data_IF_763624262960
#
_entry.id   IF_763624262960
#
_cell.length_a   1.000
_cell.length_b   1.000
_cell.length_c   1.000
_cell.angle_alpha   90.00
_cell.angle_beta   90.00
_cell.angle_gamma   90.00
#
_symmetry.space_group_name_H-M   'P 1'
#
loop_
_entity.id
_entity.type
_entity.pdbx_description
1 polymer ?
#
# COMPACT_ATOMS: atom_id res chain seq x y z
N UNK A 1 -22.77 2.58 18.88
CA UNK A 1 -21.42 3.51 19.21
C UNK A 1 -22.15 4.71 20.18
N UNK A 2 -22.38 4.53 21.03
CA UNK A 2 -22.85 5.59 21.54
C UNK A 2 -21.75 6.13 22.18
N UNK A 3 -21.33 7.76 22.18
CA UNK A 3 -19.92 8.05 22.65
C UNK A 3 -18.51 7.92 21.74
N UNK A 4 -18.73 7.25 20.89
CA UNK A 4 -17.42 6.47 19.99
C UNK A 4 -17.89 7.30 18.64
N UNK A 5 -16.86 7.39 17.83
CA UNK A 5 -16.82 7.81 16.47
C UNK A 5 -16.65 6.83 15.42
N UNK A 6 -17.56 6.90 14.51
CA UNK A 6 -17.79 5.66 13.51
C UNK A 6 -16.97 6.18 12.12
N UNK A 7 -16.44 5.54 11.67
CA UNK A 7 -15.80 6.21 9.97
C UNK A 7 -15.86 5.09 9.21
N UNK A 8 -15.29 5.60 8.21
CA UNK A 8 -15.28 4.45 6.56
C UNK A 8 -13.89 3.43 7.34
N UNK A 9 -13.85 2.50 6.87
CA UNK A 9 -12.79 1.72 6.85
C UNK A 9 -11.77 2.23 6.11
N UNK A 10 -10.65 2.13 6.86
CA UNK A 10 -9.36 2.76 6.19
C UNK A 10 -8.93 1.73 4.90
N UNK A 11 -8.51 2.82 4.08
CA UNK A 11 -8.07 2.22 2.46
C UNK A 11 -6.33 2.57 2.58
N UNK A 12 -5.41 1.19 2.85
CA UNK A 12 -3.99 1.19 3.12
C UNK A 12 -3.54 1.05 1.56
N UNK A 13 -3.70 2.50 0.39
CA UNK A 13 -3.16 2.38 -0.77
C UNK A 13 -1.86 1.56 -1.08
N UNK A 14 -0.88 1.60 -0.36
CA UNK A 14 0.52 0.85 -0.35
C UNK A 14 1.33 -0.05 0.88
N UNK A 15 0.93 -0.95 0.78
CA UNK A 15 1.86 -1.41 1.62
C UNK A 15 2.17 -3.18 1.51
N UNK A 16 3.21 -3.61 2.31
CA UNK A 16 4.07 -4.90 1.66
C UNK A 16 3.39 -5.79 3.36
N UNK A 17 2.62 -6.11 3.68
CA UNK A 17 2.09 -7.17 4.48
C UNK A 17 2.66 -8.00 5.66
N UNK A 18 3.51 -8.72 4.75
CA UNK A 18 4.63 -10.10 5.11
C UNK A 18 5.82 -9.85 5.40
N UNK A 19 6.81 -9.24 4.70
CA UNK A 19 7.71 -8.40 4.64
C UNK A 19 8.08 -7.16 5.47
N UNK A 20 6.69 -6.25 5.90
CA UNK A 20 6.62 -5.65 6.73
C UNK A 20 6.90 -5.04 8.33
N UNK A 21 5.92 -6.70 8.31
CA UNK A 21 6.41 -6.84 9.92
C UNK A 21 7.83 -7.49 10.02
N UNK A 22 8.84 -7.97 9.04
CA UNK A 22 10.32 -8.12 9.10
C UNK A 22 10.90 -7.12 9.63
N UNK A 23 10.79 -5.93 8.46
CA UNK A 23 11.63 -4.88 8.32
C UNK A 23 11.36 -3.61 9.92
N UNK A 24 9.86 -4.16 10.83
CA UNK A 24 9.63 -3.58 11.55
C UNK A 24 10.76 -4.35 13.08
N UNK A 25 11.11 -5.40 12.95
CA UNK A 25 11.30 -6.13 14.10
C UNK A 25 13.21 -6.30 13.69
N UNK A 26 13.48 -5.78 12.32
CA UNK A 26 14.89 -6.18 12.01
C UNK A 26 15.34 -4.25 12.30
N UNK A 27 14.34 -3.75 12.92
CA UNK A 27 15.18 -1.94 12.80
C UNK A 27 15.25 -1.57 11.23
N UNK A 28 14.56 -0.57 11.25
CA UNK A 28 15.04 0.35 10.12
C UNK A 28 16.82 0.35 9.80
N UNK A 29 17.00 -0.15 8.56
CA UNK A 29 18.26 -0.27 8.47
C UNK A 29 19.18 1.23 8.69
N UNK A 30 20.16 1.34 9.16
CA UNK A 30 21.16 2.31 9.99
C UNK A 30 21.24 2.81 8.41
N UNK A 31 21.37 4.20 8.69
CA UNK A 31 22.31 5.45 7.62
C UNK A 31 23.36 5.04 6.39
N UNK A 32 23.44 3.07 6.32
CA UNK A 32 24.49 3.03 5.60
C UNK A 32 23.71 3.00 4.18
N UNK A 33 22.79 3.17 3.87
CA UNK A 33 22.56 3.02 2.13
C UNK A 33 22.50 4.32 1.32
N UNK A 34 23.34 4.83 0.51
CA UNK A 34 23.20 5.92 -0.35
C UNK A 34 22.07 6.24 -1.13
N UNK A 35 21.44 5.00 -1.60
CA UNK A 35 19.72 5.11 -2.31
C UNK A 35 18.81 4.00 -1.96
N UNK A 36 17.78 4.37 -2.22
CA UNK A 36 16.57 3.85 -1.84
C UNK A 36 16.63 1.94 -2.67
N UNK A 37 16.98 2.07 -4.13
CA UNK A 37 17.19 0.62 -4.63
C UNK A 37 18.40 0.17 -4.40
N UNK A 38 19.50 0.85 -3.43
CA UNK A 38 20.66 0.29 -2.76
C UNK A 38 19.84 -1.09 -1.95
N UNK A 39 19.10 -0.39 -0.72
CA UNK A 39 18.41 -0.57 0.71
C UNK A 39 17.74 -1.21 -0.41
N UNK A 40 16.68 -1.86 -0.87
CA UNK A 40 16.11 -2.33 -1.62
C UNK A 40 16.70 -4.26 -2.09
N UNK A 41 18.07 -3.70 -2.77
CA UNK A 41 18.87 -4.67 -3.88
C UNK A 41 19.64 -5.64 -2.40
N UNK A 42 20.00 -5.00 -1.89
CA UNK A 42 20.93 -5.44 -0.77
C UNK A 42 20.21 -5.77 0.92
N UNK A 43 19.40 -5.41 1.07
CA UNK A 43 18.54 -5.44 2.04
C UNK A 43 17.29 -6.13 2.34
N UNK A 44 16.29 -5.27 1.78
CA UNK A 44 14.66 -6.33 1.53
C UNK A 44 14.51 -7.37 0.96
N UNK A 45 15.80 -7.41 -0.46
CA UNK A 45 15.13 -8.78 -1.42
C UNK A 45 15.97 -9.29 -1.00
N UNK A 46 17.19 -9.61 -0.03
CA UNK A 46 17.39 -10.93 0.57
C UNK A 46 16.57 -11.41 1.98
N UNK A 47 16.02 -10.17 2.05
CA UNK A 47 14.69 -11.21 3.35
C UNK A 47 13.82 -11.78 2.67
N UNK A 48 13.12 -10.69 1.45
CA UNK A 48 11.70 -11.54 0.39
C UNK A 48 12.40 -12.89 0.29
N UNK A 49 13.55 -13.02 -0.46
CA UNK A 49 13.73 -14.14 -0.90
C UNK A 49 13.74 -15.43 -0.10
N UNK A 50 14.05 -15.14 1.47
CA UNK A 50 13.70 -16.22 2.40
C UNK A 50 12.30 -16.47 2.67
N UNK A 51 11.33 -15.71 2.34
CA UNK A 51 10.00 -15.90 3.00
C UNK A 51 9.02 -17.02 2.43
N UNK A 52 9.48 -18.12 2.57
CA UNK A 52 8.46 -19.23 2.03
C UNK A 52 6.92 -19.06 2.11
N UNK A 53 6.02 -19.95 1.82
CA UNK A 53 4.86 -19.83 1.66
C UNK A 53 4.41 -20.06 3.05
N UNK A 54 4.69 -20.87 4.20
CA UNK A 54 4.20 -20.80 5.47
C UNK A 54 4.40 -19.49 5.85
N UNK A 55 5.85 -19.15 5.73
CA UNK A 55 6.36 -17.68 6.12
C UNK A 55 5.34 -16.05 5.84
N UNK A 56 4.84 -16.46 4.53
CA UNK A 56 3.81 -15.87 4.34
C UNK A 56 3.19 -15.35 4.95
N UNK A 57 1.95 -16.40 4.68
CA UNK A 57 0.58 -16.90 5.45
C UNK A 57 0.54 -16.39 6.74
N UNK A 58 1.36 -16.87 7.66
CA UNK A 58 1.97 -16.67 8.92
C UNK A 58 2.09 -14.77 9.47
N UNK A 59 3.06 -14.76 8.63
CA UNK A 59 2.87 -12.88 8.47
C UNK A 59 2.11 -11.84 7.96
N UNK A 60 1.76 -12.35 6.47
CA UNK A 60 0.19 -11.48 5.97
C UNK A 60 -0.81 -11.91 7.47
N UNK A 61 -1.27 -12.69 8.01
CA UNK A 61 -2.35 -12.62 8.72
C UNK A 61 -2.15 -11.61 10.00
N UNK A 62 -0.46 -12.14 10.73
CA UNK A 62 -0.32 -11.00 12.25
C UNK A 62 -0.36 -9.41 10.99
N UNK A 63 0.35 -9.14 9.49
CA UNK A 63 -0.06 -8.07 8.95
C UNK A 63 -1.66 -7.50 9.16
N UNK A 64 -2.14 -8.69 8.65
CA UNK A 64 -3.79 -8.18 8.59
C UNK A 64 -4.58 -7.77 10.23
N UNK A 65 -4.47 -8.50 11.23
CA UNK A 65 -4.55 -8.10 12.36
C UNK A 65 -3.93 -6.48 12.75
N UNK A 66 -2.33 -6.41 12.15
CA UNK A 66 -2.11 -5.34 12.81
C UNK A 66 -3.41 -3.63 12.23
N UNK A 67 -3.30 -4.20 10.82
CA UNK A 67 -4.13 -3.41 10.00
C UNK A 67 -5.63 -2.97 10.33
N UNK A 68 -6.05 -4.12 11.10
CA UNK A 68 -7.90 -4.22 11.84
C UNK A 68 -7.58 -3.37 12.94
N UNK A 69 -6.71 -3.69 13.64
CA UNK A 69 -6.52 -2.85 14.99
C UNK A 69 -6.33 -1.19 14.89
N UNK A 70 -5.58 -1.08 13.69
CA UNK A 70 -5.32 0.28 13.47
C UNK A 70 -6.50 1.13 12.34
N UNK A 71 -7.85 0.33 12.20
CA UNK A 71 -9.04 1.05 11.32
C UNK A 71 -8.18 0.99 9.91
N UNK A 72 -7.29 0.11 9.23
CA UNK A 72 -7.63 -0.23 7.83
C UNK A 72 -8.46 -1.45 7.71
N UNK A 73 -9.32 -2.00 6.46
CA UNK A 73 -10.34 -2.25 6.74
C UNK A 73 -10.28 -2.68 5.09
N UNK A 74 -8.76 -2.74 4.21
CA UNK A 74 -8.80 -2.90 3.43
C UNK A 74 -7.14 -2.57 2.60
N UNK A 75 -6.30 -2.95 1.71
CA UNK A 75 -5.11 -2.97 1.45
C UNK A 75 -4.49 -3.40 0.35
N UNK A 76 -3.97 -2.38 -0.69
CA UNK A 76 -2.98 -2.56 -1.50
C UNK A 76 -1.81 -3.30 -1.14
N UNK A 77 -1.51 -4.51 -1.63
CA UNK A 77 -0.04 -4.88 -1.29
C UNK A 77 0.70 -5.60 -2.47
N UNK A 78 2.07 -5.48 -2.43
CA UNK A 78 2.78 -5.86 -3.48
C UNK A 78 3.47 -6.48 -2.13
N UNK A 79 3.58 -7.71 -2.50
CA UNK A 79 4.41 -8.70 -1.97
C UNK A 79 5.54 -9.71 -3.17
N UNK A 80 6.06 -10.02 -2.50
CA UNK A 80 7.54 -10.59 -2.99
C UNK A 80 7.85 -11.96 -2.07
N UNK A 81 8.41 -13.22 -2.65
CA UNK A 81 9.15 -14.37 -1.47
C UNK A 81 10.11 -14.90 -2.07
N UNK A 82 10.11 -16.48 -2.15
CA UNK A 82 11.07 -16.77 -2.32
C UNK A 82 11.05 -17.32 -3.39
N UNK A 83 12.62 -16.70 -4.59
CA UNK A 83 12.53 -17.13 -6.42
C UNK A 83 12.39 -18.73 -6.30
N UNK A 84 11.21 -18.66 -7.65
CA UNK A 84 11.55 -20.38 -7.80
C UNK A 84 9.54 -20.60 -7.12
N UNK A 85 9.29 -20.19 -6.22
CA UNK A 85 8.19 -20.62 -6.10
C UNK A 85 7.11 -19.31 -6.15
N UNK A 86 7.19 -18.25 -7.36
CA UNK A 86 6.55 -17.25 -7.63
C UNK A 86 4.46 -17.41 -7.74
N UNK A 87 4.23 -18.72 -8.26
CA UNK A 87 3.09 -19.27 -7.64
C UNK A 87 1.94 -19.59 -7.01
N UNK A 88 3.12 -19.64 -5.74
CA UNK A 88 2.44 -20.30 -4.51
C UNK A 88 2.71 -18.52 -3.83
N UNK A 89 3.60 -17.41 -3.62
CA UNK A 89 3.23 -16.10 -3.00
C UNK A 89 1.90 -15.36 -2.88
N UNK A 90 1.32 -15.79 -3.71
CA UNK A 90 -0.13 -14.90 -3.39
C UNK A 90 -1.25 -15.75 -2.65
N UNK A 91 -1.33 -16.81 -3.45
CA UNK A 91 -2.55 -17.56 -2.40
C UNK A 91 -2.05 -18.10 -0.77
N UNK A 92 -0.53 -17.62 -0.73
CA UNK A 92 0.01 -17.29 0.46
C UNK A 92 -0.67 -16.82 1.91
N UNK A 93 -0.07 -15.14 0.51
CA UNK A 93 -0.82 -14.00 1.26
C UNK A 93 -2.21 -13.69 1.44
N UNK A 94 -3.05 -14.58 0.59
CA UNK A 94 -4.27 -14.74 0.51
C UNK A 94 -4.76 -14.98 1.70
N UNK A 95 -4.01 -16.66 1.92
CA UNK A 95 -4.56 -17.37 3.16
C UNK A 95 -4.86 -16.46 4.38
N UNK A 96 -3.57 -16.10 4.72
CA UNK A 96 -3.00 -15.16 5.77
C UNK A 96 -4.32 -13.77 6.40
N UNK A 97 -4.26 -13.57 4.67
CA UNK A 97 -5.39 -12.27 5.08
C UNK A 97 -6.89 -12.41 5.57
N UNK A 98 -7.19 -13.78 4.36
CA UNK A 98 -8.53 -14.53 4.67
C UNK A 98 -8.91 -15.38 6.01
N UNK A 99 -7.90 -15.53 6.80
CA UNK A 99 -7.83 -15.47 8.21
C UNK A 99 -8.72 -15.29 9.21
N UNK A 100 -8.02 -13.58 8.71
CA UNK A 100 -8.34 -12.82 9.49
C UNK A 100 -9.63 -12.01 9.36
N UNK A 101 -9.63 -12.08 7.64
CA UNK A 101 -11.05 -11.33 7.09
C UNK A 101 -11.18 -9.94 6.85
N UNK A 102 -9.74 -9.67 6.42
CA UNK A 102 -9.04 -8.06 5.76
C UNK A 102 -9.34 -8.34 4.37
N UNK A 103 -9.66 -7.06 4.05
CA UNK A 103 -10.22 -7.06 2.57
C UNK A 103 -8.69 -6.28 1.92
N UNK A 104 -8.25 -7.24 0.58
CA UNK A 104 -7.01 -6.73 -0.06
C UNK A 104 -7.00 -7.27 -1.52
N UNK A 105 -6.51 -6.11 -2.30
CA UNK A 105 -5.76 -5.97 -3.74
C UNK A 105 -4.49 -6.51 -3.57
N UNK A 106 -4.18 -7.82 -4.36
CA UNK A 106 -2.44 -8.12 -3.84
C UNK A 106 -1.99 -8.55 -5.18
N UNK A 107 -0.58 -7.94 -5.07
CA UNK A 107 -0.06 -8.31 -6.71
C UNK A 107 1.60 -8.30 -6.33
N UNK A 108 2.12 -9.53 -7.21
CA UNK A 108 3.42 -9.47 -6.80
C UNK A 108 3.81 -8.84 -7.46
N UNK A 109 4.83 -8.10 -6.96
CA UNK A 109 5.94 -6.97 -7.48
C UNK A 109 7.02 -7.73 -7.99
N UNK A 110 6.98 -7.68 -9.63
CA UNK A 110 7.82 -8.22 -10.54
C UNK A 110 9.20 -7.45 -10.95
N UNK A 111 10.02 -7.99 -10.59
CA UNK A 111 11.24 -7.38 -10.84
C UNK A 111 12.41 -8.54 -11.26
N UNK A 112 13.49 -7.91 -11.82
CA UNK A 112 14.69 -9.10 -12.47
C UNK A 112 16.02 -9.22 -11.48
N UNK A 113 15.50 -8.86 -10.39
CA UNK A 113 16.99 -9.02 -9.36
C UNK A 113 17.37 -10.02 -9.32
N UNK A 114 16.15 -11.29 -8.99
CA UNK A 114 16.70 -12.70 -9.53
C UNK A 114 16.76 -13.09 -10.71
N UNK A 115 16.99 -12.36 -11.65
CA UNK A 115 17.09 -12.76 -13.60
C UNK A 115 15.84 -12.42 -13.88
N UNK A 116 16.09 -12.25 -15.13
CA UNK A 116 14.85 -12.15 -15.90
C UNK A 116 13.92 -12.82 -15.75
N UNK A 117 14.03 -14.66 -15.74
CA UNK A 117 12.58 -15.76 -15.78
C UNK A 117 12.26 -15.58 -14.44
N UNK A 118 12.64 -14.78 -13.16
CA UNK A 118 12.07 -14.70 -12.06
C UNK A 118 11.12 -13.82 -12.13
N UNK A 119 11.56 -12.36 -12.90
CA UNK A 119 10.23 -11.34 -12.82
C UNK A 119 9.06 -11.42 -14.11
N UNK A 120 9.38 -12.17 -15.52
CA UNK A 120 8.75 -12.99 -16.26
C UNK A 120 7.48 -14.29 -15.47
N UNK A 121 8.27 -14.90 -14.82
CA UNK A 121 7.30 -15.92 -13.48
C UNK A 121 6.29 -14.95 -12.70
N UNK A 122 7.13 -14.33 -12.00
CA UNK A 122 5.83 -13.37 -11.04
C UNK A 122 5.26 -12.61 -11.93
N UNK A 123 5.45 -12.02 -13.18
CA UNK A 123 4.06 -11.47 -13.87
C UNK A 123 3.16 -12.45 -14.18
N UNK A 124 3.50 -13.58 -14.62
CA UNK A 124 2.74 -14.97 -14.65
C UNK A 124 1.86 -15.73 -13.90
N UNK A 125 2.41 -15.52 -12.43
CA UNK A 125 1.71 -15.95 -11.61
C UNK A 125 0.94 -14.78 -10.93
N UNK A 126 0.86 -13.51 -10.69
CA UNK A 126 -0.02 -12.49 -10.09
C UNK A 126 -0.90 -12.61 -11.39
N UNK A 127 -0.66 -12.71 -12.55
CA UNK A 127 -2.43 -12.91 -13.85
C UNK A 127 -2.93 -13.61 -13.35
N UNK A 128 -2.38 -15.22 -12.85
CA UNK A 128 -2.82 -16.19 -12.72
C UNK A 128 -3.81 -16.08 -11.51
N UNK A 129 -3.53 -15.59 -10.46
CA UNK A 129 -3.73 -15.16 -9.25
C UNK A 129 -5.11 -14.54 -9.15
N UNK A 130 -5.15 -12.91 -10.08
CA UNK A 130 -5.60 -12.27 -10.76
C UNK A 130 -7.11 -12.93 -11.23
N UNK A 131 -6.66 -13.71 -11.83
CA UNK A 131 -8.18 -14.49 -12.25
C UNK A 131 -8.79 -15.78 -11.65
N UNK A 132 -7.88 -16.06 -10.68
CA UNK A 132 -8.33 -17.50 -9.71
C UNK A 132 -8.98 -16.55 -8.50
N UNK A 133 -8.86 -14.95 -8.29
CA UNK A 133 -9.78 -14.18 -7.43
C UNK A 133 -11.21 -13.61 -7.82
N UNK A 134 -10.90 -13.32 -9.27
CA UNK A 134 -12.10 -12.49 -9.37
C UNK A 134 -13.67 -12.23 -9.41
N UNK A 135 -14.08 -13.78 -8.49
CA UNK A 135 -15.14 -13.49 -8.02
C UNK A 135 -15.42 -13.83 -6.35
N UNK A 136 -13.73 -13.48 -6.01
CA UNK A 136 -14.29 -12.94 -4.21
C UNK A 136 -14.36 -11.71 -3.90
N UNK A 137 -15.08 -12.03 -2.99
CA UNK A 137 -15.80 -10.61 -2.42
C UNK A 137 -14.64 -9.39 -1.15
N UNK A 138 -13.93 -10.59 -1.14
CA UNK A 138 -12.90 -9.86 0.10
C UNK A 138 -11.11 -9.48 -1.16
N UNK A 139 -10.78 -10.32 -1.91
CA UNK A 139 -9.97 -10.38 -2.49
C UNK A 139 -9.56 -9.88 -3.90
N UNK A 140 -8.99 -9.04 -4.55
CA UNK A 140 -8.80 -8.51 -5.74
C UNK A 140 -7.50 -9.47 -6.15
N UNK A 141 -7.13 -9.48 -7.06
CA UNK A 141 -5.26 -9.46 -7.96
C UNK A 141 -4.93 -7.94 -8.71
N UNK A 142 -3.85 -7.78 -8.89
CA UNK A 142 -3.48 -6.91 -9.68
C UNK A 142 -2.02 -7.15 -10.05
N UNK A 143 -1.75 -6.75 -11.66
CA UNK A 143 -0.65 -6.73 -11.67
C UNK A 143 0.13 -6.11 -10.99
N UNK A 144 1.42 -6.64 -10.72
CA UNK A 144 2.46 -5.74 -9.88
C UNK A 144 4.02 -5.63 -10.37
N UNK A 145 4.77 -4.26 -10.04
CA UNK A 145 5.64 -3.70 -10.73
C UNK A 145 6.65 -3.24 -9.22
N UNK A 146 7.81 -3.78 -8.71
CA UNK A 146 9.05 -3.54 -7.94
C UNK A 146 9.85 -3.21 -8.52
N UNK A 147 9.42 -1.26 -8.21
CA UNK A 147 11.00 -0.84 -8.72
C UNK A 147 10.98 -0.87 -10.12
N UNK A 148 11.29 0.26 -11.03
CA UNK A 148 11.29 0.15 -12.82
C UNK A 148 12.56 0.13 -13.12
N UNK A 149 13.73 0.43 -12.25
CA UNK A 149 15.33 0.41 -12.78
C UNK A 149 15.35 -1.13 -12.32
N UNK A 150 14.32 -1.63 -11.58
CA UNK A 150 14.98 -3.21 -11.10
C UNK A 150 14.15 -4.49 -12.26
N UNK A 151 13.71 -3.65 -13.33
CA UNK A 151 12.86 -4.91 -14.40
C UNK A 151 13.29 -4.21 -15.70
N UNK A 152 13.53 -5.23 -16.23
CA UNK A 152 13.60 -5.51 -17.61
C UNK A 152 13.02 -5.21 -18.88
N UNK A 153 13.11 -4.73 -19.74
CA UNK A 153 11.66 -4.30 -21.40
C UNK A 153 11.01 -5.56 -20.88
N UNK A 154 11.75 -7.00 -21.50
CA UNK A 154 11.09 -8.72 -20.98
C UNK A 154 9.36 -8.65 -20.32
N UNK A 155 10.58 -8.49 -19.05
CA UNK A 155 8.91 -8.14 -17.74
C UNK A 155 8.18 -7.19 -17.72
N UNK A 156 8.68 -5.70 -17.88
CA UNK A 156 7.58 -4.53 -18.28
C UNK A 156 6.36 -5.11 -19.35
N UNK A 157 7.09 -5.56 -20.12
CA UNK A 157 5.72 -6.01 -21.58
C UNK A 157 5.01 -7.37 -21.19
N UNK A 158 5.60 -8.23 -20.24
CA UNK A 158 4.33 -9.09 -19.68
C UNK A 158 3.39 -8.99 -18.53
N UNK A 159 3.78 -7.68 -18.12
CA UNK A 159 2.61 -6.66 -17.28
C UNK A 159 1.54 -5.89 -17.77
N UNK A 160 1.80 -5.58 -19.22
CA UNK A 160 1.33 -4.84 -19.96
C UNK A 160 -0.55 -5.14 -20.45
N UNK A 161 -0.43 -6.50 -20.28
CA UNK A 161 -1.89 -7.52 -20.42
C UNK A 161 -2.62 -7.29 -19.51
N UNK A 162 -2.16 -7.94 -18.30
CA UNK A 162 -2.33 -8.16 -16.87
C UNK A 162 -2.78 -6.82 -16.44
N UNK A 163 -2.13 -5.88 -16.39
CA UNK A 163 -2.44 -4.38 -15.93
C UNK A 163 -3.47 -3.79 -16.93
N UNK A 164 -3.97 -4.38 -17.81
CA UNK A 164 -4.72 -3.32 -18.82
C UNK A 164 -6.24 -4.40 -18.29
N UNK A 165 -6.13 -5.62 -17.75
CA UNK A 165 -6.70 -6.35 -17.54
C UNK A 165 -7.44 -5.72 -16.08
N UNK A 166 -6.77 -5.74 -15.27
CA UNK A 166 -7.04 -5.86 -13.54
C UNK A 166 -6.16 -5.15 -12.34
N UNK A 167 -6.07 -3.92 -13.62
CA UNK A 167 -4.57 -2.85 -12.87
C UNK A 167 -3.50 -3.55 -12.53
N UNK A 168 -2.59 -2.05 -12.16
CA UNK A 168 -1.39 -1.82 -12.00
C UNK A 168 -1.02 -1.50 -10.56
N UNK A 169 -0.10 -2.49 -9.68
CA UNK A 169 0.08 -1.60 -8.38
C UNK A 169 1.65 -1.77 -8.54
N UNK A 170 2.33 -0.56 -8.48
CA UNK A 170 4.02 -0.20 -8.90
C UNK A 170 4.58 0.17 -7.73
N UNK A 171 5.79 0.47 -7.36
CA UNK A 171 6.67 0.90 -7.03
C UNK A 171 7.63 1.80 -7.71
N UNK A 172 7.79 3.20 -8.01
CA UNK A 172 7.98 3.45 -9.02
C UNK A 172 9.12 5.25 -8.65
N UNK A 173 9.82 5.56 -9.15
CA UNK A 173 10.58 7.03 -8.48
C UNK A 173 10.66 6.66 -7.36
N UNK A 174 10.79 6.07 -6.61
CA UNK A 174 11.10 6.00 -5.05
C UNK A 174 12.41 6.50 -4.82
N UNK A 175 13.59 6.49 -5.98
CA UNK A 175 14.57 7.35 -5.76
C UNK A 175 14.91 8.10 -7.64
N UNK A 176 15.69 8.45 -7.59
CA UNK A 176 17.07 8.64 -9.07
C UNK A 176 17.30 7.54 -9.61
N UNK A 177 17.37 6.53 -9.52
CA UNK A 177 17.67 5.08 -9.53
C UNK A 177 16.08 5.05 -11.27
N UNK A 178 15.40 5.51 -11.02
CA UNK A 178 14.24 4.93 -11.93
C UNK A 178 14.50 6.19 -12.83
N UNK A 179 14.69 7.24 -12.56
CA UNK A 179 14.58 8.24 -13.67
C UNK A 179 15.61 7.80 -14.67
N UNK A 180 16.82 7.74 -13.99
CA UNK A 180 17.89 7.49 -14.68
C UNK A 180 17.46 5.98 -15.72
N UNK A 181 17.11 5.02 -15.18
CA UNK A 181 17.00 4.15 -16.10
C UNK A 181 15.55 4.37 -17.04
N UNK A 182 14.63 5.01 -17.05
CA UNK A 182 13.42 5.06 -17.90
C UNK A 182 14.37 6.47 -19.21
N UNK A 183 14.83 7.42 -18.64
CA UNK A 183 16.01 7.69 -19.31
C UNK A 183 16.77 7.71 -20.37
N UNK A 184 17.23 6.14 -20.08
CA UNK A 184 18.59 5.81 -20.43
C UNK A 184 18.04 4.46 -21.85
N UNK A 185 16.88 3.69 -20.76
CA UNK A 185 16.56 3.09 -21.50
C UNK A 185 15.52 3.76 -22.86
N UNK A 186 14.72 5.05 -22.69
CA UNK A 186 13.86 5.23 -23.64
C UNK A 186 14.04 6.67 -23.66
N UNK A 187 14.90 7.49 -23.13
CA UNK A 187 14.93 9.22 -23.06
C UNK A 187 13.69 9.62 -22.71
N UNK A 188 12.91 9.02 -21.61
CA UNK A 188 11.67 9.29 -21.05
C UNK A 188 12.11 9.68 -19.97
N UNK A 189 10.73 10.40 -18.77
CA UNK A 189 10.52 10.16 -17.32
C UNK A 189 10.01 8.84 -17.10
N UNK A 190 9.73 8.65 -15.67
CA UNK A 190 9.01 7.19 -15.37
C UNK A 190 7.47 7.07 -15.37
N UNK A 191 6.74 8.25 -15.23
CA UNK A 191 5.62 8.12 -15.88
C UNK A 191 5.29 8.08 -17.81
N UNK A 192 5.46 8.95 -17.82
CA UNK A 192 5.66 8.41 -19.62
C UNK A 192 6.21 7.63 -20.34
N UNK A 193 7.30 6.73 -19.59
CA UNK A 193 7.88 5.60 -20.05
C UNK A 193 7.09 4.16 -19.24
N UNK A 194 6.45 4.59 -17.97
CA UNK A 194 4.91 3.11 -17.87
C UNK A 194 3.94 4.01 -19.05
N UNK A 195 3.58 4.86 -19.20
CA UNK A 195 2.49 5.21 -20.26
C UNK A 195 2.95 4.38 -21.86
N UNK A 196 4.10 4.64 -22.22
CA UNK A 196 4.79 3.87 -23.44
C UNK A 196 4.27 2.44 -23.04
N UNK A 197 5.07 1.66 -22.02
CA UNK A 197 5.27 0.60 -22.22
C UNK A 197 3.42 -0.19 -21.47
N UNK A 198 2.32 0.74 -21.44
CA UNK A 198 1.02 0.15 -21.62
C UNK A 198 0.78 -0.11 -20.45
N UNK A 199 1.21 0.57 -19.54
CA UNK A 199 1.28 0.30 -17.89
C UNK A 199 0.56 1.01 -17.22
N UNK A 200 -0.13 2.48 -17.96
CA UNK A 200 -0.98 3.23 -16.82
C UNK A 200 -2.10 3.61 -17.57
N UNK A 201 -2.84 3.33 -16.72
CA UNK A 201 -4.59 3.47 -16.53
C UNK A 201 -5.21 3.98 -15.28
N UNK A 202 -6.54 3.59 -15.33
CA UNK A 202 -7.26 4.02 -14.17
C UNK A 202 -7.44 3.62 -13.30
N UNK A 203 -6.65 1.76 -13.13
CA UNK A 203 -7.16 1.31 -11.83
C UNK A 203 -5.11 1.09 -12.06
N UNK A 204 -4.15 1.85 -11.93
CA UNK A 204 -2.93 2.17 -11.76
C UNK A 204 -3.08 2.35 -10.78
N UNK A 205 -2.39 1.76 -9.41
CA UNK A 205 -2.13 2.71 -8.27
C UNK A 205 -0.03 2.38 -8.57
N UNK A 206 0.23 4.11 -8.50
CA UNK A 206 1.77 4.45 -8.27
C UNK A 206 2.11 4.22 -6.73
N UNK A 207 3.12 4.05 -6.31
CA UNK A 207 3.81 4.56 -5.10
C UNK A 207 5.21 5.11 -5.12
N UNK A 208 5.36 6.05 -4.09
CA UNK A 208 6.32 7.21 -3.73
C UNK A 208 6.44 8.38 -4.51
N UNK A 209 6.80 8.21 -6.10
CA UNK A 209 7.06 9.28 -7.22
C UNK A 209 8.02 10.27 -6.64
N UNK A 210 8.94 10.19 -5.53
CA UNK A 210 9.89 11.14 -5.38
C UNK A 210 10.54 12.11 -6.32
N UNK A 211 10.97 11.36 -7.12
CA UNK A 211 11.25 12.35 -8.18
C UNK A 211 10.43 13.04 -9.87
N UNK A 212 9.23 12.73 -9.39
CA UNK A 212 8.30 13.55 -10.47
C UNK A 212 8.43 14.54 -10.52
N UNK A 213 8.03 14.73 -12.12
CA UNK A 213 7.84 16.57 -12.21
C UNK A 213 6.19 16.83 -13.08
N UNK A 214 6.24 18.09 -13.27
CA UNK A 214 4.92 18.89 -13.48
C UNK A 214 4.42 17.94 -14.83
N UNK A 215 5.21 17.24 -15.45
CA UNK A 215 4.26 16.95 -16.92
C UNK A 215 4.26 15.54 -16.50
N UNK A 216 4.54 14.92 -15.11
CA UNK A 216 4.07 13.42 -14.85
C UNK A 216 2.89 13.42 -14.33
N UNK A 217 2.88 14.55 -13.25
CA UNK A 217 1.27 15.13 -12.82
C UNK A 217 0.43 15.01 -13.83
N UNK A 218 0.13 15.38 -14.83
CA UNK A 218 -0.24 16.21 -15.75
C UNK A 218 -1.03 14.55 -16.33
N UNK A 219 0.20 13.76 -16.86
CA UNK A 219 -0.52 12.27 -17.13
C UNK A 219 -0.82 11.24 -16.33
N UNK A 220 -0.18 11.26 -14.98
CA UNK A 220 -0.98 10.84 -13.66
C UNK A 220 -2.35 11.08 -13.40
N UNK A 221 -2.94 12.19 -13.72
CA UNK A 221 -4.23 12.77 -13.43
C UNK A 221 -4.80 12.24 -15.09
N UNK A 222 -4.52 12.49 -16.16
CA UNK A 222 -5.02 12.46 -17.68
C UNK A 222 -5.65 10.24 -17.28
N UNK A 223 -4.44 9.63 -17.06
CA UNK A 223 -4.67 8.73 -17.31
C UNK A 223 -5.66 7.93 -16.16
N UNK A 224 -6.04 8.83 -14.94
CA UNK A 224 -7.18 8.35 -13.96
C UNK A 224 -6.26 7.91 -12.96
N UNK A 225 -5.45 7.75 -13.01
CA UNK A 225 -4.51 7.15 -12.20
C UNK A 225 -3.95 7.13 -10.54
N UNK A 226 -3.76 6.35 -9.58
CA UNK A 226 -3.84 7.30 -7.82
C UNK A 226 -2.40 7.17 -7.54
N UNK A 227 -1.91 8.00 -7.08
CA UNK A 227 -0.79 8.07 -6.19
C UNK A 227 -0.90 7.96 -4.97
N UNK A 228 -0.33 6.36 -4.24
CA UNK A 228 -0.05 6.40 -2.97
C UNK A 228 1.60 7.11 -2.36
N UNK A 229 1.02 7.64 -1.44
CA UNK A 229 1.82 8.23 -1.03
C UNK A 229 2.18 8.14 0.80
N UNK A 230 3.74 7.66 0.74
CA UNK A 230 4.04 6.99 2.10
C UNK A 230 5.28 7.52 2.77
N UNK A 231 4.76 9.23 3.92
CA UNK A 231 5.47 9.50 4.20
C UNK A 231 6.60 9.28 5.29
N UNK A 232 6.16 8.56 6.26
CA UNK A 232 6.78 7.93 7.10
C UNK A 232 7.67 7.01 6.49
N UNK A 233 7.75 6.26 5.37
CA UNK A 233 9.02 5.66 4.90
C UNK A 233 9.41 6.06 4.10
N UNK A 234 8.54 7.47 3.29
CA UNK A 234 10.29 8.14 2.93
C UNK A 234 11.36 9.26 3.72
N UNK A 235 10.51 9.20 5.08
CA UNK A 235 11.29 10.29 5.82
C UNK A 235 12.65 8.93 6.54
N UNK A 236 12.63 7.41 6.53
CA UNK A 236 13.06 6.87 7.27
C UNK A 236 14.39 6.08 6.20
N UNK A 237 13.55 5.78 4.69
CA UNK A 237 14.66 6.10 4.00
C UNK A 237 15.35 6.84 3.33
N UNK A 238 15.24 8.20 3.85
CA UNK A 238 15.73 9.59 3.33
C UNK A 238 15.34 9.92 1.89
N UNK A 239 14.76 9.21 1.04
CA UNK A 239 13.71 9.58 0.17
C UNK A 239 12.99 11.09 0.35
N UNK A 240 12.48 11.55 -0.84
CA UNK A 240 12.08 12.94 -0.78
C UNK A 240 9.91 12.00 -1.27
N UNK A 241 9.66 13.23 -0.45
CA UNK A 241 8.07 13.25 -0.92
C UNK A 241 8.13 13.35 -2.75
N UNK A 242 6.99 13.24 -3.36
CA UNK A 242 6.51 13.46 -4.79
C UNK A 242 6.29 15.06 -4.31
N UNK A 243 6.40 15.66 -6.17
CA UNK A 243 5.94 16.99 -5.49
C UNK A 243 4.53 17.16 -5.67
N UNK A 244 4.29 17.37 -3.93
CA UNK A 244 2.58 17.34 -3.77
C UNK A 244 1.96 18.71 -4.29
N UNK A 245 2.42 20.01 -4.50
CA UNK A 245 1.22 21.25 -4.76
C UNK A 245 1.20 20.65 -6.35
N UNK A 246 2.60 20.05 -7.59
CA UNK A 246 2.78 19.85 -8.86
C UNK A 246 1.31 19.52 -8.83
N UNK A 247 0.92 17.58 -7.84
CA UNK A 247 -0.03 16.78 -8.39
C UNK A 247 -1.34 17.44 -7.67
N UNK A 248 -1.60 18.18 -6.95
CA UNK A 248 -2.53 18.74 -6.38
C UNK A 248 -3.03 19.94 -7.49
N UNK A 249 -2.32 20.56 -7.89
CA UNK A 249 -2.72 21.67 -9.55
C UNK A 249 -3.29 20.96 -10.34
N UNK A 250 -2.67 19.39 -10.90
CA UNK A 250 -3.45 18.59 -11.88
C UNK A 250 -4.40 17.80 -11.51
N UNK A 251 -5.23 17.96 -10.09
CA UNK A 251 -6.10 17.13 -9.84
C UNK A 251 -5.68 15.56 -9.38
N UNK A 252 -4.43 15.21 -9.22
CA UNK A 252 -3.97 13.65 -9.45
C UNK A 252 -4.27 13.19 -8.31
N UNK A 253 -5.26 12.51 -8.73
CA UNK A 253 -5.92 11.30 -7.59
C UNK A 253 -4.87 10.91 -6.80
N UNK A 254 -4.84 11.12 -5.37
CA UNK A 254 -3.57 10.75 -3.82
C UNK A 254 -4.06 10.35 -3.04
N UNK A 255 -3.74 9.05 -2.15
CA UNK A 255 -3.88 8.36 -0.99
C UNK A 255 -2.81 8.05 -0.47
N UNK A 256 -2.97 7.88 0.96
CA UNK A 256 -1.95 7.06 1.89
C UNK A 256 -1.89 5.94 1.87
N UNK A 257 -0.26 5.44 1.80
CA UNK A 257 0.03 3.98 1.86
C UNK A 257 1.23 4.30 2.85
N UNK A 258 1.54 3.28 3.42
CA UNK A 258 2.31 2.79 4.85
C UNK A 258 3.39 2.22 4.21
N UNK A 259 3.84 1.60 3.57
CA UNK A 259 5.01 0.53 2.98
C UNK A 259 5.26 -0.14 4.05
N UNK A 260 4.09 -0.85 4.26
CA UNK A 260 4.42 -1.97 5.67
C UNK A 260 5.04 -1.65 6.99
N UNK A 261 5.22 -0.45 6.88
CA UNK A 261 6.04 -0.07 8.44
C UNK A 261 5.27 -0.09 9.48
N UNK A 262 3.97 0.92 9.30
CA UNK A 262 3.11 0.93 10.41
C UNK A 262 1.87 0.90 9.88
N UNK A 263 0.92 0.09 9.65
CA UNK A 263 -0.48 0.39 9.52
C UNK A 263 -1.58 1.01 10.02
N UNK A 264 -0.98 2.72 10.49
CA UNK A 264 -1.43 3.78 10.91
C UNK A 264 -1.57 5.15 9.75
N UNK A 265 -2.68 5.00 9.46
CA UNK A 265 -3.15 6.10 8.26
C UNK A 265 -3.31 7.40 8.38
N UNK A 266 -3.58 7.74 9.75
CA UNK A 266 -3.64 8.82 10.46
C UNK A 266 -2.22 9.41 10.91
N UNK A 267 -1.40 8.48 11.75
CA UNK A 267 0.00 8.97 11.60
C UNK A 267 0.76 9.28 10.33
N UNK A 268 0.17 8.74 9.07
CA UNK A 268 1.07 9.13 8.14
C UNK A 268 0.25 10.00 7.40
N UNK A 269 -1.00 10.64 7.72
CA UNK A 269 -1.52 11.32 7.53
C UNK A 269 -1.12 12.67 8.20
N UNK A 270 -0.82 12.70 9.53
CA UNK A 270 0.24 13.68 10.33
C UNK A 270 1.60 13.91 9.98
N UNK A 271 2.57 12.94 9.23
CA UNK A 271 3.66 12.84 8.85
C UNK A 271 3.68 13.57 7.43
N UNK A 272 2.51 13.85 6.71
CA UNK A 272 2.50 14.48 5.56
C UNK A 272 2.48 16.11 5.71
N UNK A 273 1.25 16.15 6.91
CA UNK A 273 1.00 17.54 7.21
C UNK A 273 2.11 18.27 7.81
N UNK A 274 2.79 17.45 8.58
CA UNK A 274 3.96 18.11 8.62
C UNK A 274 5.04 18.63 8.02
N UNK A 275 5.38 17.57 7.05
CA UNK A 275 6.14 18.13 5.90
C UNK A 275 5.61 19.02 5.23
N UNK A 276 4.25 19.33 4.85
CA UNK A 276 4.10 19.99 3.63
C UNK A 276 4.10 21.75 4.58
N UNK A 277 3.83 21.64 6.05
CA UNK A 277 3.97 22.78 6.69
C UNK A 277 5.66 23.14 6.94
N UNK A 278 6.42 22.10 6.88
CA UNK A 278 7.76 22.54 6.64
C UNK A 278 8.13 23.40 5.55
N UNK A 279 7.77 22.64 4.36
CA UNK A 279 8.42 23.28 2.87
C UNK A 279 7.19 24.46 2.67
N UNK A 280 6.76 25.47 3.82
CA UNK A 280 6.37 26.66 3.98
C UNK A 280 5.10 26.86 2.09
N UNK A 281 4.83 25.86 1.89
CA UNK A 281 3.38 25.45 0.66
C UNK A 281 2.64 26.10 1.41
N UNK A 282 2.31 26.92 0.38
CA UNK A 282 1.11 28.65 0.70
C UNK A 282 -0.51 27.78 0.39
N UNK A 283 -0.70 26.58 0.77
CA UNK A 283 -1.68 26.04 0.12
C UNK A 283 -2.78 26.26 1.49
N UNK A 284 -3.86 27.43 1.15
CA UNK A 284 -4.56 26.89 1.66
C UNK A 284 -5.58 25.51 1.56
N UNK A 285 -4.81 24.74 0.83
CA UNK A 285 -5.10 23.59 0.33
C UNK A 285 -4.86 21.87 1.38
N UNK A 286 -4.08 22.40 2.51
CA UNK A 286 -3.81 21.61 3.90
C UNK A 286 -4.53 20.45 4.19
N UNK A 287 -5.73 21.37 4.36
CA UNK A 287 -6.54 20.46 5.02
C UNK A 287 -7.39 20.01 4.23
N UNK A 288 -7.61 20.27 3.03
CA UNK A 288 -8.53 19.72 1.92
C UNK A 288 -7.83 18.97 1.41
N UNK A 289 -6.26 19.11 1.09
CA UNK A 289 -5.45 17.73 0.51
C UNK A 289 -5.22 16.52 1.56
N UNK A 290 -5.19 16.92 3.05
CA UNK A 290 -5.16 15.63 3.91
C UNK A 290 -6.60 15.01 4.26
N UNK A 291 -7.71 15.79 4.00
CA UNK A 291 -9.11 15.41 3.73
C UNK A 291 -9.15 14.32 2.35
N UNK A 292 -8.86 14.79 1.20
CA UNK A 292 -8.91 14.21 -0.08
C UNK A 292 -7.75 12.73 -0.05
N UNK A 293 -6.79 12.64 0.69
CA UNK A 293 -5.94 11.73 0.71
C UNK A 293 -5.95 10.69 1.68
N UNK A 294 -6.16 10.72 2.70
CA UNK A 294 -6.41 10.14 4.27
C UNK A 294 -7.99 9.26 4.18
N UNK A 295 -9.27 9.58 3.52
CA UNK A 295 -10.50 8.79 2.80
C UNK A 295 -10.39 8.49 1.94
N UNK A 296 -10.93 9.94 0.92
CA UNK A 296 -11.66 9.31 -0.51
C UNK A 296 -10.63 9.00 -1.34
N UNK A 297 -8.91 9.27 -1.52
CA UNK A 297 -8.01 9.29 -2.57
C UNK A 297 -8.06 7.56 -2.33
N UNK A 298 -7.73 6.67 -0.78
CA UNK A 298 -7.61 5.31 -1.14
C UNK A 298 -9.03 4.78 -1.01
N UNK A 299 -10.03 5.13 -0.87
CA UNK A 299 -11.47 5.11 -1.35
C UNK A 299 -11.69 4.52 -2.81
N UNK A 300 -11.22 5.80 -3.28
CA UNK A 300 -11.52 5.53 -4.84
C UNK A 300 -10.65 4.54 -5.45
N UNK A 301 -9.23 4.46 -5.05
CA UNK A 301 -8.51 3.55 -5.44
C UNK A 301 -9.31 2.29 -5.90
N UNK A 302 -9.55 1.44 -4.37
CA UNK A 302 -9.75 0.80 -4.16
C UNK A 302 -11.61 0.68 -4.52
N UNK A 303 -12.28 1.25 -4.83
CA UNK A 303 -13.59 1.02 -5.68
C UNK A 303 -13.63 0.95 -7.21
N UNK A 304 -12.84 1.27 -7.94
CA UNK A 304 -12.03 1.30 -9.35
C UNK A 304 -12.05 -0.67 -9.36
N UNK A 305 -11.16 -1.09 -8.06
CA UNK A 305 -11.00 -2.53 -8.20
C UNK A 305 -12.35 -3.42 -7.81
N UNK A 306 -12.85 -2.85 -6.93
CA UNK A 306 -14.00 -3.82 -6.87
C UNK A 306 -14.89 -3.45 -7.25
N UNK A 307 -15.38 -2.25 -8.09
CA UNK A 307 -16.32 -1.72 -9.04
C UNK A 307 -17.38 -1.47 -8.21
N UNK A 308 -17.64 -1.40 -6.99
CA UNK A 308 -18.66 -1.36 -6.03
C UNK A 308 -17.72 -0.22 -4.80
N UNK A 309 -18.01 1.28 -4.08
CA UNK A 309 -18.03 1.66 -3.30
C UNK A 309 -17.30 1.51 -2.12
N UNK A 310 -16.08 1.44 -1.84
CA UNK A 310 -15.07 0.89 -0.76
C UNK A 310 -14.59 1.96 0.19
N UNK A 311 -14.67 1.75 1.36
CA UNK A 311 -14.37 3.16 2.11
C UNK A 311 -14.94 4.46 2.36
N UNK A 312 -16.14 4.52 1.81
CA UNK A 312 -17.08 5.23 2.33
C UNK A 312 -18.44 4.71 3.16
N UNK A 313 -19.22 5.40 4.25
CA UNK A 313 -20.30 5.38 4.89
C UNK A 313 -21.69 6.23 3.73
N UNK A 314 -22.33 5.30 3.02
CA UNK A 314 -22.67 5.51 1.97
C UNK A 314 -23.72 4.52 1.96
N UNK A 315 -25.42 4.53 1.48
CA UNK A 315 -26.17 3.78 1.18
C UNK A 315 -25.42 2.91 -0.13
N UNK A 316 -25.73 1.41 -0.32
CA UNK A 316 -24.98 0.56 -1.31
C UNK A 316 -23.57 0.74 -1.16
N UNK A 317 -22.53 1.19 -0.27
CA UNK A 317 -21.37 1.07 -0.38
C UNK A 317 -21.03 -0.70 -0.20
N UNK A 318 -19.82 -0.87 0.27
CA UNK A 318 -19.29 -1.92 0.56
C UNK A 318 -19.74 -1.48 2.31
N UNK A 319 -19.52 -2.94 3.28
CA UNK A 319 -19.56 -2.40 4.79
C UNK A 319 -18.93 -3.12 5.40
N UNK A 320 -17.35 -1.70 4.78
CA UNK A 320 -16.39 -1.73 5.90
C UNK A 320 -16.17 -0.50 6.63
N UNK A 321 -16.41 -0.90 7.52
CA UNK A 321 -16.58 0.20 8.80
C UNK A 321 -15.53 -0.06 10.37
N UNK A 322 -15.22 1.11 10.48
CA UNK A 322 -14.84 1.15 11.86
C UNK A 322 -15.35 1.95 12.79
N UNK A 323 -15.38 1.72 14.66
CA UNK A 323 -15.19 2.34 15.13
C UNK A 323 -14.16 2.81 16.39
N UNK A 324 -13.70 4.09 16.36
CA UNK A 324 -12.79 4.34 16.69
C UNK A 324 -12.49 4.36 18.64
N UNK A 325 -11.90 3.92 19.31
CA UNK A 325 -11.65 4.63 20.71
C UNK A 325 -11.41 6.04 20.71
N UNK A 326 -11.95 7.28 20.36
CA UNK A 326 -11.76 8.30 20.27
C UNK A 326 -12.52 9.11 21.33
N UNK A 327 -11.81 9.55 22.30
CA UNK A 327 -12.00 10.43 24.12
C UNK A 327 -11.30 11.75 23.27
N UNK A 328 -12.00 12.54 22.67
CA UNK A 328 -11.57 14.03 22.97
C UNK A 328 -11.52 14.36 24.53
N UNK A 329 -10.77 15.56 24.97
CA UNK A 329 -10.51 15.85 26.12
C UNK A 329 -11.87 16.86 27.09
N UNK A 330 -12.30 17.22 25.78
CA UNK A 330 -13.36 18.10 25.93
C UNK A 330 -13.76 17.82 24.39
N UNK A 331 -15.40 18.69 24.60
CA UNK A 331 -16.65 18.60 23.31
C UNK A 331 -15.60 19.31 22.57
N UNK A 332 -15.85 18.74 21.87
CA UNK A 332 -15.16 18.87 20.03
C UNK A 332 -16.15 19.82 19.51
N UNK A 333 -16.21 21.30 18.82
CA UNK A 333 -17.67 21.65 18.37
C UNK A 333 -17.81 21.27 16.85
N UNK A 334 -18.53 21.38 16.57
CA UNK A 334 -19.59 20.77 15.48
C UNK A 334 -18.39 21.55 13.82
N UNK A 335 -18.41 22.42 14.25
CA UNK A 335 -17.59 22.77 13.56
C UNK A 335 -16.18 23.35 12.95
N UNK A 336 -15.16 22.14 14.21
CA UNK A 336 -14.25 21.24 14.31
C UNK A 336 -14.07 20.18 13.43
N UNK A 337 -15.54 19.85 12.82
CA UNK A 337 -15.51 18.16 12.13
C UNK A 337 -14.24 17.90 11.13
N UNK A 338 -13.40 17.36 11.66
CA UNK A 338 -13.19 16.08 11.69
C UNK A 338 -11.86 15.90 10.64
N UNK A 339 -11.75 16.91 9.46
CA UNK A 339 -10.86 16.66 8.95
C UNK A 339 -9.13 16.69 9.16
N UNK A 340 -8.92 17.15 10.53
CA UNK A 340 -7.63 17.29 10.70
C UNK A 340 -6.97 15.79 11.34
N UNK A 341 -6.13 14.93 11.03
CA UNK A 341 -5.20 13.85 10.86
C UNK A 341 -5.01 13.89 12.33
N UNK A 342 -4.53 14.85 12.81
CA UNK A 342 -4.11 15.38 14.17
C UNK A 342 -5.32 14.94 15.52
N UNK A 343 -6.44 14.81 15.24
CA UNK A 343 -7.94 14.54 16.05
C UNK A 343 -7.80 12.55 15.97
N UNK A 344 -7.57 11.92 14.75
CA UNK A 344 -8.09 11.16 14.77
C UNK A 344 -6.10 10.17 15.51
N UNK A 345 -5.19 10.82 15.55
CA UNK A 345 -3.82 10.56 15.46
C UNK A 345 -3.43 8.90 17.05
N UNK A 346 -3.70 7.94 16.52
CA UNK A 346 -3.17 7.63 17.75
C UNK A 346 -4.92 7.03 18.65
N UNK A 347 -5.77 7.23 17.80
CA UNK A 347 -7.37 6.47 18.52
C UNK A 347 -7.11 5.08 17.91
N UNK A 348 -6.98 3.59 18.37
CA UNK A 348 -7.25 2.72 18.07
C UNK A 348 -8.83 2.19 17.82
N UNK A 349 -8.99 0.68 16.60
CA UNK A 349 -10.12 0.74 16.59
C UNK A 349 -10.79 0.03 17.92
N UNK A 350 -11.80 0.53 17.80
CA UNK A 350 -12.70 -0.86 19.14
C UNK A 350 -13.45 -1.84 18.42
N UNK A 351 -13.87 -1.68 16.87
CA UNK A 351 -14.74 -2.29 16.11
C UNK A 351 -14.20 -2.19 15.31
N UNK A 352 -13.86 -2.86 14.13
CA UNK A 352 -13.47 -3.28 12.76
C UNK A 352 -14.42 -4.02 12.16
N UNK A 353 -15.24 -3.78 10.68
CA UNK A 353 -16.51 -4.58 10.25
C UNK A 353 -16.03 -4.70 8.63
N UNK A 354 -15.63 -5.96 8.29
CA UNK A 354 -15.46 -6.15 6.62
C UNK A 354 -16.58 -6.72 5.97
N UNK A 355 -17.31 -5.69 4.90
CA UNK A 355 -18.17 -6.74 4.56
C UNK A 355 -19.46 -7.25 5.36
N UNK A 356 -19.30 -6.19 5.94
CA UNK A 356 -20.44 -6.45 6.79
C UNK A 356 -19.98 -7.40 8.37
N UNK A 357 -18.98 -7.95 8.21
CA UNK A 357 -19.07 -9.21 8.89
C UNK A 357 -18.04 -8.66 10.46
N UNK A 358 -18.31 -8.34 11.70
CA UNK A 358 -17.54 -7.88 12.75
C UNK A 358 -16.20 -8.96 12.67
N UNK A 359 -15.23 -8.26 12.58
CA UNK A 359 -13.71 -8.87 12.94
C UNK A 359 -13.37 -8.98 14.21
N UNK A 360 -13.31 -7.03 14.25
CA UNK A 360 -12.97 -6.64 15.70
C UNK A 360 -14.05 -6.26 16.77
N UNK A 361 -13.86 -6.40 17.80
CA UNK A 361 -15.02 -5.99 18.98
C UNK A 361 -14.61 -5.73 20.47
N UNK A 362 -14.87 -4.34 20.70
CA UNK A 362 -14.74 -4.17 22.11
C UNK A 362 -12.74 -4.79 21.99
N UNK A 363 -12.00 -3.74 20.99
CA UNK A 363 -10.21 -4.63 20.84
C UNK A 363 -10.13 -6.50 20.51
N UNK A 364 -10.82 -6.77 20.81
CA UNK A 364 -10.84 -8.36 20.74
C UNK A 364 -11.15 -8.65 19.28
N UNK A 365 -10.04 -9.70 18.38
CA UNK A 365 -10.62 -9.93 17.22
C UNK A 365 -11.74 -11.70 17.98
N UNK A 366 -12.45 -11.67 16.69
CA UNK A 366 -13.59 -12.69 16.53
C UNK A 366 -13.33 -13.58 15.30
N UNK A 367 -13.25 -14.94 16.04
CA UNK A 367 -13.54 -16.22 14.70
C UNK A 367 -11.61 -16.38 14.17
N UNK A 368 -10.95 -16.13 14.88
CA UNK A 368 -9.56 -16.15 15.28
C UNK A 368 -8.83 -16.39 16.14
N UNK A 369 -8.12 -17.07 16.52
CA UNK A 369 -6.56 -17.03 17.63
C UNK A 369 -5.52 -16.50 17.56
N UNK A 370 -5.78 -15.21 17.88
CA UNK A 370 -4.35 -14.18 18.01
C UNK A 370 -3.46 -14.59 18.27
N UNK A 371 -3.33 -15.17 19.56
CA UNK A 371 -1.99 -15.67 19.87
C UNK A 371 -1.17 -16.99 19.44
N UNK A 372 -1.86 -17.37 18.84
CA UNK A 372 -1.55 -18.52 17.90
C UNK A 372 -0.79 -17.90 16.02
N UNK A 373 -1.77 -16.66 16.06
CA UNK A 373 -1.29 -15.90 14.58
C UNK A 373 0.11 -15.41 15.13
N UNK A 374 -0.05 -14.69 15.88
CA UNK A 374 1.35 -14.21 16.83
C UNK A 374 2.31 -14.82 16.98
N UNK A 375 2.16 -16.22 17.69
CA UNK A 375 3.27 -17.28 17.59
C UNK A 375 3.58 -17.34 16.44
N UNK A 376 3.44 -18.00 15.69
CA UNK A 376 3.35 -18.41 14.40
C UNK A 376 4.25 -17.56 13.74
N UNK A 377 3.55 -16.36 13.62
CA UNK A 377 4.43 -14.75 12.96
C UNK A 377 5.84 -14.83 13.16
N UNK A 378 5.91 -15.07 15.05
CA UNK A 378 6.95 -14.89 15.49
C UNK A 378 8.17 -16.05 15.05
N UNK A 379 7.61 -17.11 15.30
CA UNK A 379 8.25 -18.01 14.69
C UNK A 379 9.20 -18.20 13.19
N UNK A 380 8.21 -17.62 12.11
CA UNK A 380 8.45 -17.16 10.49
C UNK A 380 9.54 -15.98 11.06
N UNK A 381 9.21 -15.09 11.29
CA UNK A 381 10.41 -13.89 11.79
C UNK A 381 11.46 -14.24 11.98
N UNK A 382 11.64 -15.15 13.23
CA UNK A 382 12.91 -15.64 13.88
C UNK A 382 13.87 -16.29 13.07
N UNK A 383 12.82 -17.35 12.26
CA UNK A 383 13.66 -18.05 11.10
C UNK A 383 14.22 -17.40 9.80
N UNK A 384 13.57 -16.56 9.68
CA UNK A 384 13.70 -15.19 8.28
C UNK A 384 15.19 -14.75 8.61
N UNK A 385 15.25 -14.39 10.14
CA UNK A 385 15.86 -13.08 10.51
C UNK A 385 17.42 -13.61 10.84
N UNK A 386 17.35 -14.71 11.39
CA UNK A 386 18.69 -16.49 11.78
C UNK A 386 19.33 -16.43 10.52
N UNK A 387 18.85 -16.73 9.41
CA UNK A 387 19.16 -17.31 8.09
C UNK A 387 19.85 -16.05 7.28
#
# INVERSE_FOLDING_TARGET
AAGRLVVPGGVDAHCHLAVGQLLRLAGLPPRLWHTVSEMRSRFRAPLEARLDPAALESLAAAGALAALRAGVTCVLDLSRGEPGREDEVLPAVARGVGRVGLRAALAYGANDLGGEHHGLAAARAGAAFAREVAGDRLLRGMAGLDGLAATGPRTLAALAGPASEVGLHASVAEDDADLAYAYEAASLRPVPYLAQSGLLGPRTVVAHGSTFGGDEAALLSRAGACLAVAPRAAFCSGSLLPPLDSLAVHDVSMAIGTDGLYPDLAGEALALEMALRRTRSQAPFFSELLGHVLWPGGAAAASRLWGEPVGTIAPGALADLVVLEWRPPFPVPEASEGDSALLWAGAPAAWAIVDGAVRLREARFLGVDEAEIAARAGEAAARVLRS
#
